data_IF_918135465160
#
_entry.id   IF_918135465160
#
_cell.length_a   1.000
_cell.length_b   1.000
_cell.length_c   1.000
_cell.angle_alpha   90.00
_cell.angle_beta   90.00
_cell.angle_gamma   90.00
#
_symmetry.space_group_name_H-M   'P 1'
#
loop_
_entity.id
_entity.type
_entity.pdbx_description
1 polymer ?
#
# COMPACT_ATOMS: atom_id res chain seq x y z
N UNK A 1 -8.14 22.33 -4.74
CA UNK A 1 -7.72 22.74 -3.83
C UNK A 1 -6.37 21.71 -3.03
N UNK A 2 -5.30 21.68 -3.36
CA UNK A 2 -4.01 21.08 -3.23
C UNK A 2 -4.12 20.92 -1.69
N UNK A 3 -4.50 20.13 -1.14
CA UNK A 3 -4.83 19.68 0.46
C UNK A 3 -3.26 18.98 0.56
N UNK A 4 -2.44 20.18 1.20
CA UNK A 4 -1.21 19.60 1.55
C UNK A 4 -1.26 19.06 2.86
N UNK A 5 -1.10 17.99 3.16
CA UNK A 5 -1.14 17.12 4.30
C UNK A 5 0.21 17.56 4.91
N UNK A 6 -0.42 18.20 6.11
CA UNK A 6 0.26 18.80 6.97
C UNK A 6 0.78 17.36 7.72
N UNK A 7 2.14 17.25 8.07
CA UNK A 7 2.46 16.47 8.69
C UNK A 7 3.43 17.34 10.25
N UNK A 8 3.07 16.74 11.34
CA UNK A 8 3.41 17.01 12.51
C UNK A 8 4.73 16.83 12.94
N UNK A 9 5.40 15.82 12.37
CA UNK A 9 6.82 15.54 12.38
C UNK A 9 6.98 15.32 11.11
N UNK A 10 8.67 15.07 11.28
CA UNK A 10 9.49 14.94 9.46
C UNK A 10 9.47 13.50 9.90
N UNK A 11 9.48 12.89 11.13
CA UNK A 11 9.02 10.87 11.07
C UNK A 11 8.00 10.96 10.70
N UNK A 12 6.90 11.20 10.61
CA UNK A 12 5.96 11.06 9.88
C UNK A 12 5.52 11.02 8.60
N UNK A 13 6.17 12.13 8.24
CA UNK A 13 6.80 12.48 6.67
C UNK A 13 6.93 11.61 6.15
N UNK A 14 8.31 11.46 6.58
CA UNK A 14 9.53 10.19 5.79
C UNK A 14 8.42 9.19 5.74
N UNK A 15 7.66 8.07 7.00
CA UNK A 15 6.85 7.23 6.87
C UNK A 15 5.71 7.19 6.14
N UNK A 16 5.23 8.11 5.70
CA UNK A 16 4.66 8.24 4.79
C UNK A 16 5.04 8.45 3.33
N UNK A 17 5.86 8.67 3.16
CA UNK A 17 7.06 8.38 2.02
C UNK A 17 7.05 7.07 1.61
N UNK A 18 7.68 6.33 2.43
CA UNK A 18 7.69 5.36 2.55
C UNK A 18 6.58 4.40 1.74
N UNK A 19 5.33 4.57 2.53
CA UNK A 19 4.04 3.79 2.53
C UNK A 19 3.88 3.67 1.29
N UNK A 20 3.82 5.64 0.59
CA UNK A 20 3.63 5.85 -1.17
C UNK A 20 4.28 4.70 -1.80
N UNK A 21 5.97 4.72 -1.16
CA UNK A 21 6.83 3.79 -2.17
C UNK A 21 6.30 2.68 -2.29
N UNK A 22 5.97 1.96 -0.97
CA UNK A 22 5.72 0.39 -1.16
C UNK A 22 4.04 0.36 -1.79
N UNK A 23 3.56 1.14 -1.95
CA UNK A 23 2.44 1.03 -2.84
C UNK A 23 2.54 1.11 -3.97
N UNK A 24 3.68 1.97 -4.68
CA UNK A 24 3.66 1.94 -5.68
C UNK A 24 4.83 0.79 -6.25
N UNK A 25 5.69 0.56 -5.42
CA UNK A 25 6.22 -1.04 -5.95
C UNK A 25 5.44 -2.60 -5.64
N UNK A 26 4.44 -1.95 -4.64
CA UNK A 26 3.53 -3.37 -4.61
C UNK A 26 2.51 -3.45 -6.08
N UNK A 27 2.47 -2.34 -6.90
CA UNK A 27 1.60 -2.36 -7.91
C UNK A 27 2.50 -2.67 -9.05
N UNK A 28 3.44 -2.39 -8.72
CA UNK A 28 4.48 -2.99 -10.25
C UNK A 28 4.72 -4.32 -10.32
N UNK A 29 5.08 -5.07 -8.98
CA UNK A 29 5.71 -6.01 -8.81
C UNK A 29 4.38 -7.16 -8.74
N UNK A 30 2.86 -6.51 -8.40
CA UNK A 30 2.02 -7.47 -9.14
C UNK A 30 1.82 -7.87 -10.17
N UNK A 31 1.76 -6.52 -11.41
CA UNK A 31 2.05 -6.16 -12.77
C UNK A 31 2.99 -7.23 -13.39
N UNK A 32 4.27 -6.73 -12.63
CA UNK A 32 5.54 -8.17 -13.14
C UNK A 32 5.17 -9.56 -13.21
N UNK A 33 4.80 -9.68 -11.62
CA UNK A 33 4.07 -11.11 -11.56
C UNK A 33 2.95 -11.64 -12.42
N UNK A 34 1.89 -11.43 -12.86
CA UNK A 34 1.11 -11.19 -13.63
C UNK A 34 2.24 -11.79 -15.07
N UNK A 35 2.38 -11.01 -15.75
CA UNK A 35 3.26 -10.82 -16.84
C UNK A 35 3.94 -12.27 -16.80
N UNK A 36 4.83 -12.71 -15.48
CA UNK A 36 5.54 -14.04 -15.25
C UNK A 36 4.34 -15.01 -15.91
N UNK A 37 3.76 -15.05 -15.24
CA UNK A 37 3.05 -16.60 -14.94
C UNK A 37 2.23 -16.29 -16.36
N UNK A 38 1.84 -14.95 -17.12
CA UNK A 38 0.85 -15.33 -18.15
C UNK A 38 1.99 -15.50 -19.46
N UNK A 39 3.06 -15.44 -19.48
CA UNK A 39 4.55 -15.70 -20.19
C UNK A 39 4.35 -17.39 -20.13
N UNK A 40 4.62 -17.70 -18.66
CA UNK A 40 4.65 -19.09 -18.91
C UNK A 40 3.65 -20.03 -18.17
N UNK A 41 2.29 -19.67 -18.90
CA UNK A 41 1.44 -20.56 -18.55
C UNK A 41 1.44 -21.81 -19.30
N UNK A 42 2.45 -21.86 -20.22
CA UNK A 42 2.77 -23.41 -20.58
C UNK A 42 2.74 -24.65 -19.26
N UNK A 43 3.65 -23.94 -18.51
CA UNK A 43 4.16 -25.06 -17.45
C UNK A 43 3.10 -25.58 -16.76
N UNK A 44 1.37 -24.27 -16.76
CA UNK A 44 0.37 -24.72 -15.52
C UNK A 44 -0.09 -25.27 -16.56
N UNK A 45 0.12 -25.85 -17.62
CA UNK A 45 -0.42 -26.46 -18.66
C UNK A 45 -1.88 -25.86 -19.55
N UNK A 46 -1.30 -24.67 -19.40
CA UNK A 46 -2.17 -23.22 -20.57
C UNK A 46 -2.81 -22.63 -19.88
N UNK A 47 -3.35 -21.54 -20.62
CA UNK A 47 -3.96 -20.35 -19.95
C UNK A 47 -5.40 -20.76 -19.50
N UNK A 48 -5.95 -21.92 -20.20
CA UNK A 48 -7.58 -22.76 -19.89
C UNK A 48 -7.14 -23.54 -18.77
N UNK A 49 -6.01 -23.77 -18.38
CA UNK A 49 -5.93 -24.85 -17.36
C UNK A 49 -6.60 -24.27 -15.89
N UNK A 50 -7.32 -25.33 -15.31
CA UNK A 50 -7.38 -25.02 -13.70
C UNK A 50 -5.97 -24.26 -12.51
N UNK A 51 -5.59 -24.87 -13.21
CA UNK A 51 -4.01 -24.74 -12.27
C UNK A 51 -3.27 -23.35 -12.79
N UNK A 52 -3.49 -22.95 -13.98
CA UNK A 52 -3.12 -21.44 -14.39
C UNK A 52 -4.40 -20.47 -13.12
N UNK A 53 -5.06 -20.87 -13.47
CA UNK A 53 -6.38 -19.80 -13.16
C UNK A 53 -6.11 -19.74 -11.72
N UNK A 54 -5.39 -21.02 -10.89
CA UNK A 54 -5.47 -21.17 -9.44
C UNK A 54 -4.47 -20.06 -9.00
N UNK A 55 -3.54 -20.53 -9.99
CA UNK A 55 -2.21 -19.47 -9.61
C UNK A 55 -2.53 -18.25 -9.68
N UNK A 56 -3.29 -17.42 -11.00
CA UNK A 56 -3.39 -16.11 -10.81
C UNK A 56 -4.57 -15.30 -9.96
N UNK A 57 -5.51 -16.50 -9.19
CA UNK A 57 -6.20 -16.05 -7.82
C UNK A 57 -5.41 -15.93 -6.87
N UNK A 58 -4.28 -17.15 -6.74
CA UNK A 58 -3.51 -17.06 -5.33
C UNK A 58 -3.00 -15.69 -5.42
N UNK A 59 -2.50 -15.13 -6.26
CA UNK A 59 -1.60 -14.13 -6.88
C UNK A 59 -2.15 -12.92 -6.35
N UNK A 60 -3.48 -12.74 -7.37
CA UNK A 60 -4.25 -11.46 -6.71
C UNK A 60 -4.92 -11.71 -5.60
N UNK A 61 -5.03 -12.67 -4.75
CA UNK A 61 -5.32 -12.12 -3.93
C UNK A 61 -4.56 -12.18 -2.89
N UNK A 62 -3.10 -12.33 -3.11
CA UNK A 62 -1.82 -11.82 -2.03
C UNK A 62 -1.67 -10.48 -2.34
N UNK A 63 -1.62 -10.05 -3.85
CA UNK A 63 -1.09 -8.81 -3.60
C UNK A 63 -2.74 -7.71 -3.11
N UNK A 64 -3.84 -8.07 -3.26
CA UNK A 64 -5.18 -7.29 -2.70
C UNK A 64 -4.46 -7.48 -1.43
N UNK A 65 -4.22 -8.38 -0.62
CA UNK A 65 -4.26 -8.14 0.90
C UNK A 65 -2.89 -7.42 1.41
N UNK A 66 -1.69 -7.36 0.88
CA UNK A 66 -0.85 -6.45 0.43
C UNK A 66 -1.15 -5.03 0.34
N UNK A 67 -2.08 -4.85 -0.59
CA UNK A 67 -2.57 -3.48 -0.94
C UNK A 67 -3.83 -2.85 0.09
N UNK A 68 -4.54 -3.43 1.20
CA UNK A 68 -5.16 -3.54 1.88
C UNK A 68 -4.46 -3.12 2.93
N UNK A 69 -3.24 -3.56 3.33
CA UNK A 69 -2.31 -3.85 4.45
C UNK A 69 -1.87 -2.11 4.22
N UNK A 70 -0.53 -2.21 3.56
CA UNK A 70 -0.67 -0.29 2.65
C UNK A 70 -1.23 0.35 3.10
N UNK A 71 -2.42 0.15 2.65
CA UNK A 71 -3.86 1.18 2.83
C UNK A 71 -4.24 1.97 4.28
N UNK A 72 -4.68 0.57 5.18
CA UNK A 72 -4.31 0.46 6.61
C UNK A 72 -3.19 1.33 7.22
N UNK A 73 -2.04 0.90 6.96
CA UNK A 73 -0.44 1.46 7.57
C UNK A 73 -0.87 3.19 7.16
N UNK A 74 -1.18 3.73 5.70
CA UNK A 74 -1.72 4.92 5.65
C UNK A 74 -2.31 5.65 6.28
N UNK A 75 -3.59 5.18 6.78
CA UNK A 75 -4.88 5.35 7.40
C UNK A 75 -4.40 5.27 8.80
N UNK A 76 -3.43 4.90 9.48
CA UNK A 76 -3.09 4.73 11.18
C UNK A 76 -2.05 5.90 11.21
N UNK A 77 -1.35 6.30 9.72
CA UNK A 77 -0.42 7.07 9.85
C UNK A 77 -0.94 8.62 10.17
N UNK A 78 -2.11 8.92 9.24
CA UNK A 78 -3.08 10.10 9.40
C UNK A 78 -3.36 10.35 10.50
N UNK A 79 -3.95 9.38 11.03
CA UNK A 79 -4.54 9.76 12.66
C UNK A 79 -3.63 9.78 13.32
N UNK A 80 -2.63 9.33 13.42
CA UNK A 80 -1.59 9.54 14.04
C UNK A 80 -0.95 10.67 14.09
N UNK A 81 -0.70 11.78 12.94
CA UNK A 81 -0.65 12.62 12.29
C UNK A 81 -1.37 13.91 13.06
N UNK A 82 -2.65 13.75 12.97
CA UNK A 82 -4.33 14.40 13.17
C UNK A 82 -4.08 14.14 15.25
N UNK A 83 -4.09 13.47 15.75
CA UNK A 83 -3.58 13.38 17.14
C UNK A 83 -2.87 13.63 17.84
N UNK A 84 -1.23 14.30 16.79
CA UNK A 84 -0.31 14.58 17.82
C UNK A 84 -0.62 16.21 17.15
N UNK A 85 -0.65 16.95 15.96
CA UNK A 85 -0.91 18.30 15.90
C UNK A 85 -2.73 18.71 16.57
N UNK A 86 -3.59 18.10 17.05
CA UNK A 86 -4.45 18.43 18.19
C UNK A 86 -4.11 18.56 19.39
N UNK A 87 -3.03 17.67 20.01
CA UNK A 87 -2.09 17.71 21.16
C UNK A 87 -1.36 18.71 21.42
N UNK A 88 -0.72 19.33 20.12
CA UNK A 88 0.33 20.49 20.20
C UNK A 88 -0.61 21.68 20.20
N UNK A 89 -1.44 21.75 19.81
CA UNK A 89 -2.62 22.76 19.62
C UNK A 89 -2.91 23.48 21.27
N UNK A 90 -3.64 22.10 22.28
CA UNK A 90 -4.03 22.15 23.06
C UNK A 90 -3.01 22.78 23.83
N UNK A 91 -1.78 22.28 24.17
CA UNK A 91 -0.58 22.48 24.40
C UNK A 91 -0.45 23.93 24.81
N UNK A 92 0.13 24.60 23.35
CA UNK A 92 -0.17 25.85 22.79
C UNK A 92 -0.78 26.58 23.59
N UNK A 93 -2.11 26.60 23.51
CA UNK A 93 -3.16 27.26 24.40
C UNK A 93 -3.06 27.54 25.76
N UNK A 94 -2.39 26.56 26.31
CA UNK A 94 -2.05 26.72 27.98
C UNK A 94 -0.70 27.51 28.28
N UNK A 95 -0.16 28.47 27.43
CA UNK A 95 0.42 29.05 27.70
C UNK A 95 0.33 30.48 27.22
#
# INVERSE_FOLDING_TARGET
MSGVIHYATPQIAEVAQQIAQAATQTEQNHQHSLQTVNANAENFGGRGSDAFQQVIASLNHKYAQSKETIARAGLVLTQANDGMTDADGQSAHQY
#
